data_IF_294742213008
#
_entry.id   IF_294742213008
#
_cell.length_a   1.000
_cell.length_b   1.000
_cell.length_c   1.000
_cell.angle_alpha   90.00
_cell.angle_beta   90.00
_cell.angle_gamma   90.00
#
_symmetry.space_group_name_H-M   'P 1'
#
loop_
_entity.id
_entity.type
_entity.pdbx_description
1 polymer ?
#
# COMPACT_ATOMS: atom_id res chain seq x y z
N UNK A 1 -0.36 -69.10 41.27
CA UNK A 1 -0.41 -67.54 41.42
C UNK A 1 -0.57 -67.46 42.25
N UNK A 2 0.62 -66.36 42.35
CA UNK A 2 1.01 -65.05 43.52
C UNK A 2 2.64 -64.39 43.28
N UNK A 3 2.93 -63.54 42.61
CA UNK A 3 4.10 -62.97 42.36
C UNK A 3 3.82 -62.19 43.32
N UNK A 4 5.54 -61.67 44.16
CA UNK A 4 5.42 -60.28 45.19
C UNK A 4 6.65 -59.63 43.99
N UNK A 5 6.46 -58.41 43.95
CA UNK A 5 7.56 -57.76 43.38
C UNK A 5 7.97 -57.53 44.66
N UNK A 6 9.85 -57.36 44.56
CA UNK A 6 10.29 -56.83 45.30
C UNK A 6 11.15 -55.38 44.41
N UNK A 7 11.17 -54.17 45.27
CA UNK A 7 11.64 -52.80 45.42
C UNK A 7 12.99 -52.88 45.44
N UNK A 8 13.85 -52.45 44.17
CA UNK A 8 15.04 -52.59 44.12
C UNK A 8 15.15 -51.23 44.20
N UNK A 9 16.01 -50.68 45.28
CA UNK A 9 16.49 -49.46 46.02
C UNK A 9 17.73 -48.85 44.52
N UNK A 10 17.72 -47.70 43.89
CA UNK A 10 17.97 -47.21 42.98
C UNK A 10 19.95 -46.48 43.95
N UNK A 11 21.12 -47.08 43.33
CA UNK A 11 22.00 -46.24 43.89
C UNK A 11 22.49 -45.65 43.05
N UNK A 12 22.69 -44.22 43.21
CA UNK A 12 23.02 -43.06 42.50
C UNK A 12 24.70 -43.55 41.59
N UNK A 13 24.99 -43.22 40.52
CA UNK A 13 25.62 -43.40 39.52
C UNK A 13 26.89 -42.30 40.26
N UNK A 14 27.91 -42.81 40.47
CA UNK A 14 29.09 -41.53 40.98
C UNK A 14 29.62 -41.68 39.63
N UNK A 15 30.14 -40.33 38.78
CA UNK A 15 30.43 -40.12 38.11
C UNK A 15 32.31 -40.70 37.87
N UNK A 16 32.83 -41.04 36.80
CA UNK A 16 34.14 -41.14 37.10
C UNK A 16 34.95 -39.97 36.33
N UNK A 17 36.39 -39.48 37.15
CA UNK A 17 36.76 -38.85 36.63
C UNK A 17 37.06 -38.81 35.18
N UNK A 18 37.55 -39.45 34.64
CA UNK A 18 37.22 -39.68 32.82
C UNK A 18 36.25 -39.16 32.13
N UNK A 19 34.89 -39.00 32.61
CA UNK A 19 33.71 -38.63 32.42
C UNK A 19 33.68 -37.58 32.39
N UNK A 20 33.82 -36.95 33.98
CA UNK A 20 33.93 -35.47 33.82
C UNK A 20 34.97 -34.55 33.18
N UNK A 21 36.66 -35.42 33.19
CA UNK A 21 37.01 -34.70 32.18
C UNK A 21 36.94 -34.79 30.34
N UNK A 22 36.03 -35.80 30.27
CA UNK A 22 35.48 -35.88 28.95
C UNK A 22 34.45 -34.94 28.31
N UNK A 23 33.37 -34.25 29.75
CA UNK A 23 32.31 -33.69 29.51
C UNK A 23 33.24 -32.08 29.61
N UNK A 24 34.65 -31.70 30.72
CA UNK A 24 34.93 -30.55 30.43
C UNK A 24 35.71 -30.42 29.12
N UNK A 25 36.23 -31.18 28.49
CA UNK A 25 36.89 -30.83 26.69
C UNK A 25 35.37 -30.64 25.84
N UNK A 26 34.47 -30.95 26.04
CA UNK A 26 33.46 -30.93 25.04
C UNK A 26 33.37 -29.90 25.69
N UNK A 27 32.69 -28.96 26.55
CA UNK A 27 32.02 -27.96 27.24
C UNK A 27 33.14 -27.13 26.94
N UNK A 28 34.67 -27.28 26.69
CA UNK A 28 35.07 -26.11 26.73
C UNK A 28 35.19 -25.96 25.11
N UNK A 29 35.51 -27.06 24.51
CA UNK A 29 35.17 -26.54 22.71
C UNK A 29 33.90 -26.14 22.24
N UNK A 30 32.92 -26.44 22.98
CA UNK A 30 31.57 -25.60 22.66
C UNK A 30 31.95 -24.20 22.97
N UNK A 31 32.53 -23.84 24.03
CA UNK A 31 32.61 -22.40 24.57
C UNK A 31 33.35 -21.84 23.62
N UNK A 32 34.50 -22.44 22.90
CA UNK A 32 35.48 -22.10 22.57
C UNK A 32 34.87 -21.35 20.30
N UNK A 33 33.75 -22.64 20.01
CA UNK A 33 33.24 -22.35 18.96
C UNK A 33 31.84 -21.05 19.10
N UNK A 34 31.45 -21.39 20.15
CA UNK A 34 30.58 -19.98 20.28
C UNK A 34 31.23 -18.93 20.36
N UNK A 35 32.12 -18.63 21.48
CA UNK A 35 33.20 -17.10 21.43
C UNK A 35 33.46 -16.99 19.62
N UNK A 36 34.27 -18.28 18.94
CA UNK A 36 34.12 -17.65 17.52
C UNK A 36 33.51 -17.08 16.44
N UNK A 37 32.40 -18.12 16.73
CA UNK A 37 31.04 -17.29 16.33
C UNK A 37 30.54 -16.29 16.56
N UNK A 38 30.66 -15.59 17.83
CA UNK A 38 30.26 -13.85 18.10
C UNK A 38 31.70 -12.91 18.15
N UNK A 39 32.53 -13.12 17.72
CA UNK A 39 33.96 -12.74 17.08
C UNK A 39 33.52 -12.23 15.65
N UNK A 40 33.24 -13.72 14.59
CA UNK A 40 32.77 -13.39 13.24
C UNK A 40 31.73 -12.57 13.04
N UNK A 41 30.43 -12.75 14.17
CA UNK A 41 29.36 -11.66 13.98
C UNK A 41 29.16 -10.26 14.40
N UNK A 42 30.61 -9.91 15.40
CA UNK A 42 31.11 -8.69 15.63
C UNK A 42 31.67 -8.07 14.29
N UNK A 43 32.80 -9.00 13.99
CA UNK A 43 33.36 -8.66 12.71
C UNK A 43 32.51 -8.40 11.43
N UNK A 44 31.97 -9.11 10.94
CA UNK A 44 30.63 -8.87 10.14
C UNK A 44 29.44 -7.85 10.63
N UNK A 45 29.31 -7.29 11.19
CA UNK A 45 28.73 -6.32 11.97
C UNK A 45 29.44 -5.09 11.94
N UNK A 46 30.71 -4.62 12.25
CA UNK A 46 31.78 -3.89 12.28
C UNK A 46 32.22 -3.41 10.64
N UNK A 47 31.86 -4.46 9.75
CA UNK A 47 32.21 -4.14 7.86
C UNK A 47 31.04 -3.58 8.02
N UNK A 48 31.21 -2.05 7.71
CA UNK A 48 30.47 -1.20 7.09
C UNK A 48 29.17 -1.85 6.48
N UNK A 49 27.94 -1.49 7.57
CA UNK A 49 26.57 -0.85 6.76
C UNK A 49 26.45 0.50 5.77
N UNK A 50 26.63 -0.39 4.56
CA UNK A 50 26.06 0.91 3.16
C UNK A 50 25.34 1.95 3.95
N UNK A 51 25.48 3.05 3.75
CA UNK A 51 24.27 4.37 4.75
C UNK A 51 23.39 3.88 3.82
N UNK A 52 22.39 3.83 4.43
CA UNK A 52 20.65 3.74 3.69
C UNK A 52 20.39 4.43 3.13
N UNK A 53 20.59 5.75 3.50
CA UNK A 53 20.35 7.14 2.96
C UNK A 53 21.05 6.86 1.19
N UNK A 54 22.33 6.64 1.29
CA UNK A 54 23.12 5.95 0.06
C UNK A 54 22.25 5.31 -0.94
N UNK A 55 22.35 3.76 -0.49
CA UNK A 55 21.43 3.36 -1.05
C UNK A 55 20.19 3.77 -1.67
N UNK A 56 18.83 4.54 -0.60
CA UNK A 56 17.90 4.87 -1.10
C UNK A 56 17.95 5.89 -2.15
N UNK A 57 19.11 6.87 -2.21
CA UNK A 57 18.90 7.36 -3.25
C UNK A 57 19.78 7.20 -4.79
N UNK A 58 20.64 5.77 -4.67
CA UNK A 58 20.90 5.54 -5.47
C UNK A 58 19.74 4.74 -6.08
N UNK A 59 18.98 4.24 -5.12
CA UNK A 59 17.44 3.64 -6.08
C UNK A 59 16.64 4.52 -6.77
N UNK A 60 16.72 5.98 -6.02
CA UNK A 60 15.78 7.35 -6.48
C UNK A 60 16.72 7.71 -8.03
N UNK A 61 17.24 7.16 -8.29
CA UNK A 61 18.47 7.92 -9.81
C UNK A 61 17.92 7.16 -10.46
N UNK A 62 16.84 7.52 -11.57
CA UNK A 62 16.24 7.00 -12.61
C UNK A 62 17.56 6.26 -13.52
N UNK A 63 17.26 5.13 -14.00
CA UNK A 63 18.27 4.65 -14.99
C UNK A 63 18.32 4.96 -15.95
N UNK A 64 19.13 4.97 -16.64
CA UNK A 64 19.59 5.48 -17.88
C UNK A 64 18.30 5.21 -18.86
N UNK A 65 18.06 4.26 -18.88
CA UNK A 65 17.20 3.52 -19.65
C UNK A 65 15.15 3.95 -19.44
N UNK A 66 14.74 4.69 -18.12
CA UNK A 66 13.81 5.03 -18.09
C UNK A 66 13.30 6.00 -18.22
N UNK A 67 11.99 5.81 -19.32
CA UNK A 67 11.31 6.70 -19.83
C UNK A 67 11.18 7.55 -18.65
N UNK A 68 10.70 9.43 -19.06
CA UNK A 68 10.41 10.13 -18.66
C UNK A 68 8.74 10.22 -17.63
N UNK A 69 8.11 9.22 -17.60
CA UNK A 69 7.08 8.91 -17.55
C UNK A 69 7.29 7.77 -16.33
N UNK A 70 7.88 7.18 -16.38
CA UNK A 70 7.85 6.18 -15.17
C UNK A 70 9.39 6.35 -14.59
N UNK A 71 10.11 7.50 -14.73
CA UNK A 71 10.63 8.23 -13.57
C UNK A 71 9.89 9.14 -12.49
N UNK A 72 8.66 9.26 -13.11
CA UNK A 72 7.59 10.54 -12.52
C UNK A 72 6.73 9.28 -11.60
N UNK A 73 6.24 8.08 -12.48
CA UNK A 73 5.16 7.57 -11.53
C UNK A 73 6.26 6.75 -9.93
N UNK A 74 7.81 6.03 -10.77
CA UNK A 74 8.48 5.34 -9.67
C UNK A 74 8.95 6.39 -8.51
N UNK A 75 8.80 7.75 -8.98
CA UNK A 75 9.73 8.56 -8.10
C UNK A 75 8.89 8.62 -6.22
N UNK A 76 9.62 8.18 -4.89
CA UNK A 76 8.96 8.08 -4.24
C UNK A 76 7.75 9.11 -3.27
N UNK A 77 6.82 8.79 -2.97
CA UNK A 77 6.18 9.60 -2.24
C UNK A 77 6.17 9.21 -0.68
N UNK A 78 5.88 10.51 0.22
CA UNK A 78 6.23 10.20 1.91
C UNK A 78 5.19 9.04 2.08
N UNK A 79 5.92 8.77 3.38
CA UNK A 79 5.75 7.24 4.31
C UNK A 79 4.46 7.82 5.27
N UNK A 80 3.75 7.22 5.85
CA UNK A 80 2.52 7.21 6.80
C UNK A 80 2.42 5.66 7.47
N UNK A 81 2.35 6.08 9.00
CA UNK A 81 1.77 5.02 9.38
C UNK A 81 0.11 4.53 9.22
N UNK A 82 0.33 3.09 9.07
CA UNK A 82 -1.29 2.66 8.78
C UNK A 82 -2.15 3.26 10.06
N UNK A 83 -2.09 3.34 11.06
CA UNK A 83 -2.70 4.46 12.26
C UNK A 83 -3.18 5.67 11.68
N UNK A 84 -2.34 6.34 10.76
CA UNK A 84 -3.10 7.65 10.28
C UNK A 84 -4.50 7.19 9.37
N UNK A 85 -4.28 6.54 8.62
CA UNK A 85 -5.63 6.49 7.76
C UNK A 85 -7.00 6.19 9.00
N UNK A 86 -6.58 6.01 9.90
CA UNK A 86 -7.85 6.20 10.95
C UNK A 86 -8.56 7.51 11.15
N UNK A 87 -9.59 7.63 11.65
CA UNK A 87 -9.89 9.13 11.61
C UNK A 87 -9.52 9.73 13.01
N UNK A 88 -8.88 10.51 12.69
CA UNK A 88 -8.26 11.51 12.98
C UNK A 88 -8.46 13.22 13.88
N UNK A 89 -7.84 13.72 14.61
CA UNK A 89 -8.31 15.28 15.06
C UNK A 89 -7.92 16.34 14.06
N UNK A 90 -8.87 16.96 13.21
CA UNK A 90 -9.26 18.40 12.33
C UNK A 90 -7.98 19.23 13.11
N UNK A 91 -7.23 19.05 11.20
CA UNK A 91 -6.52 20.39 11.75
C UNK A 91 -7.20 22.04 12.04
N UNK A 92 -5.91 22.56 12.37
CA UNK A 92 -6.49 24.25 12.37
C UNK A 92 -5.77 24.91 11.13
N UNK A 93 -5.08 24.58 10.18
CA UNK A 93 -4.17 24.50 9.26
C UNK A 93 -5.43 24.63 8.12
N UNK A 94 -5.30 25.42 7.50
CA UNK A 94 -5.41 25.45 5.98
C UNK A 94 -4.85 24.53 5.05
N UNK A 95 -5.91 23.66 4.44
CA UNK A 95 -4.90 23.28 3.55
C UNK A 95 -4.86 23.89 2.12
N UNK A 96 -3.69 23.89 1.18
CA UNK A 96 -3.83 24.55 -0.15
C UNK A 96 -5.42 23.49 -0.60
N UNK A 97 -5.84 24.60 -1.86
CA UNK A 97 -6.72 24.20 -2.53
C UNK A 97 -6.50 23.36 -4.03
N UNK A 98 -7.20 22.37 -4.35
CA UNK A 98 -6.95 21.89 -5.90
C UNK A 98 -8.39 22.06 -6.40
N UNK A 99 -8.85 22.87 -7.25
CA UNK A 99 -9.90 22.86 -8.05
C UNK A 99 -10.30 21.89 -9.13
N UNK A 100 -11.01 21.35 -8.77
CA UNK A 100 -11.78 20.60 -10.05
C UNK A 100 -12.50 20.73 -10.63
N UNK A 101 -12.43 20.22 -11.73
CA UNK A 101 -13.73 20.55 -12.98
C UNK A 101 -14.81 19.84 -12.57
N UNK A 102 -16.00 20.28 -13.16
CA UNK A 102 -16.73 19.05 -13.23
C UNK A 102 -17.09 18.24 -14.27
N UNK A 103 -17.85 17.30 -14.18
CA UNK A 103 -17.94 16.15 -15.19
C UNK A 103 -18.83 16.78 -16.39
N UNK A 104 -18.58 16.75 -17.78
CA UNK A 104 -19.30 17.13 -18.47
C UNK A 104 -20.79 15.82 -19.64
N UNK A 105 -20.22 14.51 -18.88
CA UNK A 105 -21.41 13.21 -19.35
C UNK A 105 -20.86 12.51 -18.41
N UNK A 106 -21.44 11.16 -19.16
CA UNK A 106 -20.99 10.19 -18.77
C UNK A 106 -20.82 8.83 -19.64
N UNK A 107 -19.21 8.38 -19.14
CA UNK A 107 -18.45 7.65 -20.24
C UNK A 107 -18.88 5.92 -19.88
N UNK A 108 -18.48 5.22 -20.08
CA UNK A 108 -18.70 3.50 -20.27
C UNK A 108 -18.13 3.25 -18.74
N UNK A 109 -19.03 2.35 -18.63
CA UNK A 109 -19.40 1.96 -17.21
C UNK A 109 -19.87 2.84 -16.21
N UNK A 110 -20.84 3.92 -16.56
CA UNK A 110 -21.42 5.03 -15.99
C UNK A 110 -20.59 5.87 -15.22
N UNK A 111 -19.42 5.89 -15.50
CA UNK A 111 -17.78 6.88 -14.87
C UNK A 111 -17.92 8.33 -15.40
N UNK A 112 -18.12 9.46 -14.32
CA UNK A 112 -18.52 10.47 -15.00
C UNK A 112 -17.41 10.92 -16.00
N UNK A 113 -17.18 11.37 -16.96
CA UNK A 113 -16.05 12.27 -17.43
C UNK A 113 -16.56 13.16 -18.51
N UNK A 114 -15.49 13.53 -19.13
CA UNK A 114 -15.37 14.90 -19.88
C UNK A 114 -14.79 15.75 -19.47
N UNK A 115 -13.98 15.98 -19.18
CA UNK A 115 -13.03 16.84 -18.08
C UNK A 115 -11.97 16.90 -18.68
N UNK A 116 -11.30 18.36 -18.55
CA UNK A 116 -10.38 18.76 -19.67
C UNK A 116 -9.43 18.16 -20.03
N UNK A 117 -8.40 18.29 -20.70
CA UNK A 117 -7.22 18.07 -21.15
C UNK A 117 -6.06 18.96 -20.34
N UNK A 118 -6.33 18.79 -18.76
CA UNK A 118 -5.54 19.21 -17.90
C UNK A 118 -5.35 18.39 -16.58
N UNK A 119 -4.01 19.05 -15.81
CA UNK A 119 -3.79 17.94 -14.65
C UNK A 119 -4.85 17.87 -13.76
N UNK A 120 -5.61 19.15 -13.06
CA UNK A 120 -6.68 18.81 -12.41
C UNK A 120 -7.66 17.80 -13.14
N UNK A 121 -8.13 17.86 -14.71
CA UNK A 121 -8.90 17.27 -15.06
C UNK A 121 -8.51 15.86 -14.83
N UNK A 122 -7.68 15.66 -14.68
CA UNK A 122 -6.80 13.93 -15.01
C UNK A 122 -7.24 13.66 -13.72
N UNK A 123 -6.79 14.68 -12.17
CA UNK A 123 -7.27 13.65 -11.14
C UNK A 123 -8.58 13.54 -11.12
N UNK A 124 -9.46 14.94 -11.71
CA UNK A 124 -10.97 14.55 -11.30
C UNK A 124 -11.14 13.39 -12.31
N UNK A 125 -10.79 12.68 -13.38
CA UNK A 125 -11.06 11.51 -13.80
C UNK A 125 -10.68 10.67 -13.15
N UNK A 126 -9.77 10.24 -12.49
CA UNK A 126 -9.07 9.30 -11.93
C UNK A 126 -10.24 9.26 -10.22
N UNK A 127 -10.48 10.16 -9.38
CA UNK A 127 -11.54 10.29 -7.99
C UNK A 127 -13.26 9.71 -9.00
N UNK A 128 -13.27 10.41 -10.26
CA UNK A 128 -14.51 9.22 -10.82
C UNK A 128 -14.38 8.02 -11.19
N UNK A 129 -13.55 7.56 -11.48
CA UNK A 129 -13.21 6.23 -11.94
C UNK A 129 -13.38 5.50 -10.71
N UNK A 130 -12.06 5.43 -9.26
CA UNK A 130 -12.24 5.25 -8.46
C UNK A 130 -13.57 5.24 -7.63
N UNK A 131 -14.03 6.07 -7.70
CA UNK A 131 -15.49 6.29 -6.38
C UNK A 131 -16.51 4.90 -7.63
N UNK A 132 -16.35 5.05 -8.75
CA UNK A 132 -17.64 3.84 -9.54
C UNK A 132 -16.84 2.89 -9.36
N UNK A 133 -16.23 2.52 -9.03
CA UNK A 133 -15.18 1.38 -8.99
C UNK A 133 -15.62 0.74 -7.85
N UNK A 134 -15.08 1.07 -6.54
CA UNK A 134 -14.87 1.25 -5.32
C UNK A 134 -16.65 1.12 -4.65
N UNK A 135 -17.64 1.95 -4.94
CA UNK A 135 -18.96 1.92 -5.01
C UNK A 135 -19.64 1.06 -5.34
N UNK A 136 -19.68 0.05 -6.37
CA UNK A 136 -19.91 -1.04 -6.85
C UNK A 136 -20.01 -2.11 -5.83
N UNK A 137 -19.02 -1.91 -4.40
CA UNK A 137 -19.42 -3.34 -3.18
C UNK A 137 -19.46 -4.62 -4.18
N UNK A 138 -18.24 -4.41 -5.52
CA UNK A 138 -18.25 -6.36 -5.77
C UNK A 138 -17.09 -6.31 -6.71
N UNK A 139 -16.89 -7.62 -6.72
CA UNK A 139 -15.79 -7.84 -7.89
C UNK A 139 -16.16 -7.76 -9.30
N UNK A 140 -17.05 -7.56 -9.81
CA UNK A 140 -17.70 -7.56 -11.61
C UNK A 140 -17.72 -6.13 -11.37
N UNK A 141 -17.89 -5.23 -10.51
CA UNK A 141 -18.15 -3.48 -10.85
C UNK A 141 -16.76 -3.02 -10.92
N UNK A 142 -15.77 -3.75 -10.04
CA UNK A 142 -14.40 -2.85 -9.89
C UNK A 142 -13.50 -3.63 -11.39
N UNK A 143 -13.62 -4.74 -11.48
CA UNK A 143 -13.49 -5.29 -12.90
C UNK A 143 -13.97 -4.28 -13.89
N UNK A 144 -14.93 -4.61 -14.39
CA UNK A 144 -15.85 -3.88 -15.24
C UNK A 144 -15.32 -2.22 -15.64
N UNK A 145 -15.16 -1.30 -14.37
CA UNK A 145 -14.46 -0.25 -14.74
C UNK A 145 -13.36 -0.27 -15.18
N UNK A 146 -12.26 -0.79 -14.78
CA UNK A 146 -10.56 -0.72 -14.88
C UNK A 146 -10.65 -1.54 -16.28
N UNK A 147 -11.53 -2.39 -16.65
CA UNK A 147 -11.52 -2.81 -18.34
C UNK A 147 -11.60 -1.82 -18.97
N UNK A 148 -12.56 -0.88 -19.01
CA UNK A 148 -13.31 0.39 -19.74
C UNK A 148 -12.06 1.61 -19.20
N UNK A 149 -11.39 1.45 -18.39
CA UNK A 149 -10.82 2.93 -18.12
C UNK A 149 -9.37 2.65 -18.18
N UNK A 150 -8.86 1.41 -18.47
CA UNK A 150 -7.42 1.49 -18.68
C UNK A 150 -6.93 1.52 -20.03
N UNK A 151 -5.73 2.48 -20.45
CA UNK A 151 -5.37 2.16 -21.54
C UNK A 151 -4.50 0.94 -21.98
N UNK A 152 -4.05 0.76 -23.47
CA UNK A 152 -3.28 -1.04 -23.69
C UNK A 152 -2.55 -0.43 -22.64
N UNK A 153 -1.71 -1.89 -21.77
CA UNK A 153 -0.72 -1.46 -21.35
C UNK A 153 -0.56 -1.21 -20.18
N UNK A 154 -1.43 -0.96 -19.94
CA UNK A 154 -2.32 -0.11 -18.13
C UNK A 154 -2.34 -1.26 -17.36
N UNK A 155 -3.21 -1.19 -16.27
CA UNK A 155 -3.93 -2.07 -15.01
C UNK A 155 -4.59 -2.88 -15.67
N UNK A 156 -4.70 -3.84 -15.38
CA UNK A 156 -6.08 -5.08 -15.97
C UNK A 156 -6.94 -5.56 -14.42
N UNK A 157 -7.96 -5.87 -14.97
CA UNK A 157 -8.80 -6.70 -13.83
C UNK A 157 -8.02 -7.40 -12.86
N UNK A 158 -6.78 -8.16 -13.31
CA UNK A 158 -6.15 -9.24 -12.52
C UNK A 158 -5.08 -8.42 -11.61
N UNK A 159 -4.61 -7.13 -11.98
CA UNK A 159 -3.31 -6.25 -11.65
C UNK A 159 -3.49 -5.25 -11.01
N UNK A 160 -4.96 -4.55 -10.93
CA UNK A 160 -4.91 -3.02 -10.62
C UNK A 160 -5.13 -2.92 -9.53
N UNK A 161 -4.31 -2.42 -8.06
CA UNK A 161 -4.79 -2.23 -7.18
C UNK A 161 -6.06 -2.04 -6.46
N UNK A 162 -6.74 -1.63 -7.35
CA UNK A 162 -8.04 -1.45 -6.72
C UNK A 162 -8.72 -2.55 -6.77
N UNK A 163 -8.54 -3.55 -7.53
CA UNK A 163 -9.57 -4.59 -7.58
C UNK A 163 -9.02 -5.59 -6.04
N UNK A 164 -7.53 -5.74 -6.16
CA UNK A 164 -7.02 -6.50 -4.73
C UNK A 164 -7.55 -5.47 -3.70
N UNK A 165 -7.96 -4.09 -3.56
CA UNK A 165 -8.42 -3.67 -2.33
C UNK A 165 -9.68 -4.03 -1.99
N UNK A 166 -10.33 -4.28 -3.02
CA UNK A 166 -11.88 -4.54 -3.15
C UNK A 166 -12.12 -6.47 -2.81
N UNK A 167 -11.23 -7.12 -2.87
CA UNK A 167 -11.19 -8.58 -2.66
C UNK A 167 -10.94 -8.85 -1.44
N UNK A 168 -10.08 -7.87 -1.17
CA UNK A 168 -9.43 -7.60 0.64
C UNK A 168 -10.13 -7.47 1.17
N UNK A 169 -11.47 -6.42 1.21
CA UNK A 169 -12.91 -5.83 1.93
C UNK A 169 -13.42 -6.74 1.88
N UNK A 170 -14.14 -7.21 0.46
CA UNK A 170 -15.29 -8.34 0.60
C UNK A 170 -14.62 -9.59 1.72
N UNK A 171 -13.59 -10.03 1.35
CA UNK A 171 -13.20 -11.16 2.21
C UNK A 171 -13.03 -10.63 4.05
N UNK A 172 -12.67 -9.34 4.14
CA UNK A 172 -12.44 -8.99 5.50
C UNK A 172 -14.10 -9.00 6.30
N UNK A 173 -14.93 -8.42 5.29
CA UNK A 173 -16.67 -8.60 5.72
C UNK A 173 -17.29 -9.67 5.45
N UNK A 174 -16.45 -11.01 4.82
CA UNK A 174 -16.87 -12.31 4.97
C UNK A 174 -18.07 -12.30 3.86
N UNK A 175 -17.86 -11.45 2.89
CA UNK A 175 -18.82 -11.23 2.00
C UNK A 175 -17.70 -12.40 0.62
N UNK A 176 -19.31 -12.97 -0.13
CA UNK A 176 -18.36 -13.09 -1.60
C UNK A 176 -17.92 -12.00 -2.81
N UNK A 177 -17.53 -12.76 -3.83
CA UNK A 177 -17.39 -11.45 -4.74
C UNK A 177 -18.25 -10.89 -5.53
N UNK A 178 -19.51 -11.36 -5.32
CA UNK A 178 -20.69 -11.03 -5.99
C UNK A 178 -21.12 -9.63 -4.53
N UNK A 179 -20.48 -9.24 -3.64
CA UNK A 179 -20.91 -8.27 -2.45
C UNK A 179 -22.11 -8.94 -1.89
N UNK A 180 -23.07 -7.65 -1.09
CA UNK A 180 -24.29 -8.10 -0.75
C UNK A 180 -25.07 -7.09 -0.85
N UNK A 181 -26.23 -7.25 -0.70
CA UNK A 181 -27.77 -6.13 -0.48
C UNK A 181 -27.30 -5.06 0.71
N UNK A 182 -27.01 -5.85 1.91
CA UNK A 182 -26.38 -5.52 3.00
C UNK A 182 -25.20 -4.14 3.18
N UNK A 183 -24.35 -4.92 2.07
CA UNK A 183 -23.09 -3.98 2.35
C UNK A 183 -23.15 -2.58 1.54
N UNK A 184 -23.68 -1.23 2.74
CA UNK A 184 -23.13 0.09 1.73
C UNK A 184 -21.46 0.58 1.77
N UNK A 185 -21.22 0.94 0.77
CA UNK A 185 -19.88 1.46 0.98
C UNK A 185 -19.81 2.89 0.09
N UNK A 186 -19.62 4.10 0.67
CA UNK A 186 -19.56 5.84 0.70
C UNK A 186 -18.42 6.14 0.48
N UNK A 187 -18.12 6.47 -1.02
CA UNK A 187 -16.32 6.92 -1.42
C UNK A 187 -16.76 8.39 -1.41
N UNK A 188 -15.71 9.24 -0.66
CA UNK A 188 -15.46 10.85 -0.78
C UNK A 188 -14.37 11.13 -1.27
N UNK A 189 -14.21 11.34 -2.67
CA UNK A 189 -12.67 12.18 -2.67
C UNK A 189 -12.61 13.50 -1.67
N UNK A 190 -11.94 13.22 -0.74
CA UNK A 190 -11.92 15.03 0.32
C UNK A 190 -10.38 15.52 -0.24
N UNK A 191 -9.61 14.92 -0.52
CA UNK A 191 -7.60 15.60 -0.80
C UNK A 191 -7.53 14.67 -2.53
N UNK A 192 -6.66 15.64 -2.91
CA UNK A 192 -5.81 15.20 -3.96
C UNK A 192 -4.60 16.03 -3.79
N UNK A 193 -3.31 15.56 -4.81
CA UNK A 193 -2.60 15.57 -5.72
C UNK A 193 -1.74 15.63 -6.74
N UNK A 194 -1.05 16.16 -7.12
CA UNK A 194 -0.52 15.88 -8.58
C UNK A 194 0.70 16.11 -8.44
N UNK A 195 1.78 14.65 -8.56
CA UNK A 195 3.11 14.21 -8.31
C UNK A 195 3.60 15.07 -9.46
N UNK A 196 3.46 15.17 -10.75
CA UNK A 196 3.76 15.76 -11.88
C UNK A 196 3.39 15.39 -12.79
N UNK A 197 3.67 16.09 -14.42
CA UNK A 197 3.02 15.87 -15.60
C UNK A 197 4.44 15.39 -16.51
N UNK A 198 4.24 15.08 -17.92
CA UNK A 198 4.99 15.22 -18.81
C UNK A 198 4.58 15.46 -19.79
N UNK A 199 4.63 16.82 -19.99
CA UNK A 199 3.90 17.83 -21.47
C UNK A 199 1.86 17.55 -20.55
N UNK A 200 1.42 18.04 -21.67
CA UNK A 200 -0.13 17.85 -21.56
C UNK A 200 -0.87 16.67 -21.60
N UNK A 201 -0.47 15.33 -21.92
CA UNK A 201 -0.89 14.49 -21.89
C UNK A 201 -1.17 13.30 -21.07
N UNK A 202 0.16 13.68 -20.21
CA UNK A 202 0.86 12.55 -19.12
C UNK A 202 0.55 13.07 -17.48
N UNK A 203 0.20 12.64 -16.91
CA UNK A 203 0.24 13.33 -15.48
C UNK A 203 -0.30 12.00 -14.62
N UNK A 204 0.71 12.17 -13.12
CA UNK A 204 0.62 10.99 -12.29
C UNK A 204 0.15 11.91 -11.37
N UNK A 205 -1.29 11.52 -10.81
CA UNK A 205 -1.96 11.98 -9.98
C UNK A 205 -2.42 11.21 -8.98
N UNK A 206 -2.87 11.36 -7.60
CA UNK A 206 -3.31 11.11 -6.39
C UNK A 206 -4.63 11.36 -5.78
N UNK A 207 -5.51 10.78 -5.84
CA UNK A 207 -6.70 10.95 -4.65
C UNK A 207 -6.54 10.53 -3.34
N UNK A 208 -6.83 11.36 -2.58
CA UNK A 208 -7.50 10.92 -0.96
C UNK A 208 -8.54 11.01 -0.83
N UNK A 209 -9.33 9.84 0.17
CA UNK A 209 -10.65 9.21 -0.13
C UNK A 209 -11.09 9.33 1.56
N UNK A 210 -12.01 9.65 2.10
CA UNK A 210 -12.87 9.35 2.67
C UNK A 210 -14.17 8.01 2.45
N UNK A 211 -13.30 6.52 3.03
CA UNK A 211 -14.16 6.11 2.39
C UNK A 211 -14.92 4.80 3.78
N UNK A 212 -16.07 5.20 3.76
CA UNK A 212 -16.71 4.76 4.88
C UNK A 212 -17.38 3.25 3.84
N UNK A 213 -17.41 2.25 5.00
CA UNK A 213 -17.86 0.81 4.12
C UNK A 213 -19.02 0.47 5.68
N UNK A 214 -20.39 0.42 5.88
CA UNK A 214 -21.29 -0.38 6.42
C UNK A 214 -22.04 -1.32 6.05
N UNK A 215 -22.02 -2.49 6.96
CA UNK A 215 -22.74 -4.05 6.91
C UNK A 215 -23.68 -4.19 7.78
N UNK A 216 -22.87 -5.05 9.20
CA UNK A 216 -23.43 -4.28 10.38
C UNK A 216 -23.21 -3.66 11.63
N UNK A 217 -21.52 -3.06 10.99
CA UNK A 217 -21.04 -1.97 11.68
C UNK A 217 -20.45 -0.97 10.50
N UNK A 218 -20.59 0.12 11.27
CA UNK A 218 -20.03 1.18 10.01
C UNK A 218 -18.25 1.40 10.51
N UNK A 219 -17.91 1.06 9.84
CA UNK A 219 -16.05 1.47 9.69
C UNK A 219 -15.84 3.00 8.82
N UNK A 220 -14.58 3.71 9.18
CA UNK A 220 -14.45 4.55 8.31
C UNK A 220 -12.58 4.54 8.36
N UNK A 221 -12.08 4.66 6.81
CA UNK A 221 -11.00 4.83 6.85
C UNK A 221 -10.54 5.85 5.42
N UNK A 222 -9.54 6.24 5.43
CA UNK A 222 -8.54 6.56 4.54
C UNK A 222 -8.05 5.66 3.54
N UNK A 223 -8.22 6.09 2.05
CA UNK A 223 -7.81 5.22 1.20
C UNK A 223 -7.02 6.32 0.07
N UNK A 224 -5.51 5.90 -0.11
CA UNK A 224 -5.00 6.60 -1.03
C UNK A 224 -5.18 5.67 -2.56
N UNK A 225 -5.08 6.38 -3.69
CA UNK A 225 -4.66 5.97 -4.98
C UNK A 225 -4.01 7.06 -5.76
N UNK A 226 -2.94 6.24 -5.94
CA UNK A 226 -2.22 7.09 -7.32
C UNK A 226 -2.45 6.53 -8.78
N UNK A 227 -2.70 6.92 -9.78
CA UNK A 227 -2.25 6.37 -10.93
C UNK A 227 -1.64 7.36 -11.93
N UNK A 228 -0.77 6.97 -13.15
CA UNK A 228 -0.85 7.30 -14.40
C UNK A 228 -2.20 7.58 -15.22
N UNK A 229 -1.59 9.10 -15.43
CA UNK A 229 -3.54 9.15 -15.77
C UNK A 229 -2.75 10.10 -17.89
N UNK A 230 -3.60 9.24 -18.90
CA UNK A 230 -3.05 9.82 -19.89
C UNK A 230 -3.87 10.09 -20.60
N UNK A 231 -3.98 11.78 -21.51
CA UNK A 231 -5.16 11.66 -22.67
C UNK A 231 -5.26 10.56 -23.55
N UNK A 232 -6.32 10.01 -23.94
CA UNK A 232 -6.36 9.17 -25.00
C UNK A 232 -7.81 9.89 -25.80
N UNK A 233 -7.40 9.97 -27.28
CA UNK A 233 -8.59 10.33 -28.40
C UNK A 233 -9.57 12.14 -27.29
N UNK A 234 -10.36 11.84 -26.48
CA UNK A 234 -10.71 12.81 -26.05
C UNK A 234 -11.14 12.57 -24.31
N UNK A 235 -10.34 11.76 -23.70
CA UNK A 235 -10.55 12.00 -22.36
C UNK A 235 -9.12 11.02 -21.90
N UNK A 236 -9.40 11.52 -20.56
CA UNK A 236 -8.31 11.25 -19.74
C UNK A 236 -8.62 9.24 -19.16
N UNK A 237 -7.58 8.57 -19.04
CA UNK A 237 -7.59 7.10 -18.66
C UNK A 237 -6.62 6.53 -18.21
N UNK A 238 -6.06 5.50 -17.31
CA UNK A 238 -5.58 5.42 -16.39
C UNK A 238 -4.10 4.54 -17.76
N UNK A 239 -3.15 5.00 -17.57
CA UNK A 239 -2.08 4.96 -18.64
C UNK A 239 -1.21 3.44 -18.76
N UNK A 240 -0.60 3.44 -19.65
CA UNK A 240 0.13 2.29 -19.45
C UNK A 240 1.22 2.46 -18.58
N UNK A 241 1.73 1.00 -17.85
CA UNK A 241 3.20 0.65 -17.13
C UNK A 241 2.62 0.36 -15.93
N UNK A 242 3.67 0.47 -14.94
CA UNK A 242 3.30 -0.09 -13.82
C UNK A 242 2.51 0.97 -12.89
N UNK A 243 1.56 0.63 -12.05
CA UNK A 243 1.10 1.64 -11.15
C UNK A 243 2.10 2.53 -10.31
N UNK A 244 1.98 3.82 -10.24
CA UNK A 244 2.67 4.82 -9.53
C UNK A 244 3.19 4.31 -8.35
N UNK A 245 4.23 4.55 -7.93
CA UNK A 245 4.32 4.88 -6.43
C UNK A 245 3.57 4.98 -5.18
N UNK A 246 3.43 4.61 -4.07
CA UNK A 246 1.93 5.14 -3.97
C UNK A 246 2.08 6.08 -2.51
N UNK A 247 0.55 6.66 -2.56
CA UNK A 247 0.75 8.08 -1.74
C UNK A 247 0.39 7.82 -0.17
N UNK A 248 0.71 8.45 0.77
CA UNK A 248 0.13 7.60 2.18
C UNK A 248 -1.03 8.17 2.60
N UNK A 249 -2.11 6.67 2.80
CA UNK A 249 -3.59 6.59 2.63
C UNK A 249 -3.88 7.07 4.62
N UNK A 250 -3.84 8.86 4.68
CA UNK A 250 -4.29 9.47 5.47
C UNK A 250 -5.48 10.55 5.86
N UNK A 251 -5.84 10.20 6.89
CA UNK A 251 -6.74 10.69 7.44
C UNK A 251 -7.01 12.23 7.00
N UNK A 252 -8.06 12.53 6.17
CA UNK A 252 -8.41 14.11 5.47
C UNK A 252 -8.76 14.76 6.63
N UNK A 253 -8.03 16.25 6.28
CA UNK A 253 -8.24 17.19 6.87
C UNK A 253 -6.92 17.36 8.49
N UNK A 254 -6.52 16.30 8.48
CA UNK A 254 -5.58 16.20 9.20
C UNK A 254 -4.19 17.01 9.45
N UNK A 255 -3.27 17.33 10.67
CA UNK A 255 -1.99 17.57 10.10
C UNK A 255 -0.76 17.19 9.86
N UNK A 256 -0.77 15.50 9.63
CA UNK A 256 -0.56 14.82 8.99
C UNK A 256 -0.78 14.95 7.18
N UNK A 257 -2.15 14.47 6.95
CA UNK A 257 -2.35 15.16 5.49
C UNK A 257 -1.80 15.93 4.94
N UNK A 258 -1.70 17.27 5.77
CA UNK A 258 -1.74 18.35 4.98
C UNK A 258 0.28 18.23 5.01
N UNK A 259 1.37 17.47 5.86
CA UNK A 259 2.43 17.60 6.23
C UNK A 259 2.81 16.87 4.99
N UNK A 260 1.99 15.78 4.24
CA UNK A 260 2.14 14.42 3.16
C UNK A 260 2.00 15.50 2.16
N UNK A 261 1.38 16.63 1.87
CA UNK A 261 1.21 17.37 0.44
C UNK A 261 0.09 17.58 0.24
N UNK A 262 -0.99 16.50 0.62
CA UNK A 262 -2.10 16.60 0.16
C UNK A 262 -3.19 17.68 0.12
N UNK A 263 -3.80 17.99 -0.21
CA UNK A 263 -4.34 19.38 -0.91
C UNK A 263 -6.09 19.33 -0.93
N UNK A 264 -7.08 20.15 -0.11
CA UNK A 264 -8.39 20.32 -0.77
C UNK A 264 -8.76 20.18 -1.57
N UNK A 265 -10.04 19.34 -2.07
CA UNK A 265 -10.73 19.04 -3.14
C UNK A 265 -11.78 20.15 -3.14
N UNK A 266 -11.84 21.25 -3.94
CA UNK A 266 -12.96 21.66 -4.41
C UNK A 266 -13.43 22.03 -5.77
N UNK A 267 -14.92 21.50 -6.20
CA UNK A 267 -15.18 21.85 -7.53
C UNK A 267 -15.76 22.73 -7.76
N UNK A 268 -15.29 23.30 -9.11
CA UNK A 268 -15.93 24.47 -9.92
C UNK A 268 -16.70 24.21 -11.27
#
# INVERSE_FOLDING_TARGET
MRRRPDIQRSGAPEWSPARLLAALVVSAVVALAVLAGLVLAVVGGLSEEPDERDAALQAAAPSPDMSRHDALAAAPMPTADPDDALPGPVSRQAADVLELPRATGAGAADVPTGFPRTPEGSLAQLAAIDVTAMQSGSMDGVRRVIAEWAAPGGPTPETWSGVDGMASLLSAAGLSGAGSPQLAIVVRPVMGLIKGTVGEEFAVVCVNFEFTVTVEQTSRIAIADCQRMSWAGDRWVIGPGPEPAPAPSVWPGTDTAIAAGWRDLRHV
#
